data_IF_626055632032
#
_entry.id   IF_626055632032
#
_cell.length_a   1.000
_cell.length_b   1.000
_cell.length_c   1.000
_cell.angle_alpha   90.00
_cell.angle_beta   90.00
_cell.angle_gamma   90.00
#
_symmetry.space_group_name_H-M   'P 1'
#
loop_
_entity.id
_entity.type
_entity.pdbx_description
1 polymer ?
#
# COMPACT_ATOMS: atom_id res chain seq x y z
N UNK A 1 21.61 11.35 -10.99
CA UNK A 1 20.94 10.98 -10.92
C UNK A 1 20.79 10.91 -8.96
N UNK A 2 18.60 10.51 -9.33
CA UNK A 2 18.83 10.48 -7.81
C UNK A 2 19.13 9.35 -6.85
N UNK A 3 19.59 8.76 -5.96
CA UNK A 3 19.19 7.33 -5.19
C UNK A 3 18.27 7.40 -4.54
N UNK A 4 17.20 6.82 -4.58
CA UNK A 4 16.25 6.87 -3.68
C UNK A 4 16.78 5.52 -2.42
N UNK A 5 17.06 6.28 -1.72
CA UNK A 5 17.28 5.27 -0.17
C UNK A 5 15.90 4.42 -0.31
N UNK A 6 16.21 3.13 -0.13
CA UNK A 6 15.53 2.28 0.22
C UNK A 6 15.27 2.54 1.77
N UNK A 7 14.07 2.62 2.66
CA UNK A 7 13.65 2.73 3.66
C UNK A 7 13.43 1.26 4.31
N UNK A 8 14.09 1.15 5.46
CA UNK A 8 13.80 0.06 5.96
C UNK A 8 12.90 0.50 7.65
N UNK A 9 11.79 -1.08 8.07
CA UNK A 9 11.25 -0.53 8.98
C UNK A 9 10.00 -1.65 9.00
N UNK A 10 9.09 -1.40 10.48
CA UNK A 10 8.29 -2.20 10.05
C UNK A 10 7.19 -2.13 9.25
N UNK A 11 6.71 -2.72 8.51
CA UNK A 11 5.71 -3.04 7.41
C UNK A 11 4.39 -2.80 8.29
N UNK A 12 3.59 -1.29 7.72
CA UNK A 12 2.71 -0.62 8.33
C UNK A 12 1.22 -2.38 8.09
N UNK A 13 1.06 -3.06 7.61
CA UNK A 13 0.32 -4.56 7.29
C UNK A 13 1.23 -5.50 8.00
N UNK A 14 2.28 -6.31 7.54
CA UNK A 14 2.63 -7.09 8.06
C UNK A 14 3.73 -7.13 9.88
N UNK A 15 3.79 -5.91 9.71
CA UNK A 15 5.23 -5.77 10.80
C UNK A 15 6.40 -6.56 10.68
N UNK A 16 6.45 -6.78 9.88
CA UNK A 16 7.57 -7.52 9.86
C UNK A 16 8.60 -6.19 9.31
N UNK A 17 9.88 -5.95 9.74
CA UNK A 17 11.62 -5.31 10.01
C UNK A 17 11.76 -5.60 8.38
N UNK A 18 11.77 -5.03 7.33
CA UNK A 18 12.10 -5.04 5.70
C UNK A 18 12.20 -4.19 5.50
N UNK A 19 12.98 -3.75 4.37
CA UNK A 19 12.87 -2.89 2.88
C UNK A 19 11.32 -2.42 2.69
N UNK A 20 11.18 -1.14 2.99
CA UNK A 20 9.66 -1.07 2.47
C UNK A 20 9.91 0.19 1.44
N UNK A 21 8.34 -0.31 0.65
CA UNK A 21 8.15 0.90 -0.11
C UNK A 21 6.95 1.37 -0.10
N UNK A 22 6.74 2.90 -0.70
CA UNK A 22 5.22 3.61 -0.27
C UNK A 22 4.09 2.97 -1.32
N UNK A 23 3.37 3.03 -0.59
CA UNK A 23 1.97 2.38 -1.08
C UNK A 23 1.21 3.63 -1.26
N UNK A 24 0.33 4.56 -2.31
CA UNK A 24 -0.40 5.10 -2.28
C UNK A 24 -1.71 4.59 -2.11
N UNK A 25 -2.27 5.33 -0.71
CA UNK A 25 -3.70 4.96 -0.63
C UNK A 25 -4.67 4.77 -1.62
N UNK A 26 -4.64 6.03 -2.29
CA UNK A 26 -5.61 6.56 -3.70
C UNK A 26 -4.06 5.96 -4.82
N UNK A 27 -4.29 5.08 -5.50
CA UNK A 27 -3.39 4.89 -6.49
C UNK A 27 -2.90 6.17 -7.52
N UNK A 28 -1.48 6.56 -7.75
CA UNK A 28 -1.66 7.90 -8.13
C UNK A 28 -2.26 8.01 -9.94
N UNK A 29 -2.09 6.66 -10.29
CA UNK A 29 -3.06 6.65 -11.81
C UNK A 29 -4.50 7.45 -11.84
N UNK A 30 -5.30 7.01 -10.12
CA UNK A 30 -6.52 7.71 -10.30
C UNK A 30 -6.19 9.38 -9.73
N UNK A 31 -5.37 9.69 -9.23
CA UNK A 31 -4.86 11.09 -8.95
C UNK A 31 -6.10 12.24 -10.14
N UNK A 32 -5.37 12.02 -11.10
CA UNK A 32 -5.58 12.82 -12.44
C UNK A 32 -7.58 12.74 -12.19
N UNK A 33 -8.20 11.77 -12.42
CA UNK A 33 -9.81 11.35 -12.49
C UNK A 33 -10.55 12.76 -11.56
N UNK A 34 -11.55 13.18 -12.86
CA UNK A 34 -12.46 14.15 -12.15
C UNK A 34 -13.03 13.79 -10.95
N UNK A 35 -13.56 12.63 -10.33
CA UNK A 35 -13.91 12.35 -9.13
C UNK A 35 -12.83 12.60 -8.01
N UNK A 36 -11.91 11.77 -8.65
CA UNK A 36 -10.88 12.06 -7.00
C UNK A 36 -10.31 13.64 -7.06
N UNK A 37 -10.01 14.43 -8.16
CA UNK A 37 -9.98 15.93 -8.40
C UNK A 37 -10.96 16.14 -7.33
N UNK A 38 -12.06 16.29 -7.69
CA UNK A 38 -13.15 16.82 -7.04
C UNK A 38 -13.45 16.89 -5.58
N UNK A 39 -12.86 15.65 -4.92
CA UNK A 39 -13.70 15.13 -4.09
C UNK A 39 -12.71 14.78 -2.71
N UNK A 40 -11.44 14.97 -3.12
CA UNK A 40 -9.84 14.97 -2.53
C UNK A 40 -9.02 16.17 -2.69
N UNK A 41 -8.63 16.67 -1.83
CA UNK A 41 -7.71 17.31 -1.97
C UNK A 41 -5.67 17.19 -2.16
N UNK A 42 -4.93 17.90 -2.55
CA UNK A 42 -3.95 17.30 -2.91
C UNK A 42 -3.08 16.65 -1.98
N UNK A 43 -3.09 17.03 -0.68
CA UNK A 43 -2.62 16.57 0.21
C UNK A 43 -3.07 15.18 0.58
N UNK A 44 -4.27 14.70 0.64
CA UNK A 44 -4.85 13.68 0.93
C UNK A 44 -4.46 12.81 -0.39
N UNK A 45 -4.19 13.00 -1.74
CA UNK A 45 -4.13 12.56 -2.92
C UNK A 45 -2.59 11.53 -2.42
N UNK A 46 -2.07 12.25 -1.83
CA UNK A 46 -0.27 11.86 -1.53
C UNK A 46 -0.12 10.99 -0.58
N UNK A 47 -1.59 11.15 0.71
CA UNK A 47 -1.12 10.19 1.58
C UNK A 47 -0.80 8.62 1.27
N UNK A 48 -0.12 8.40 2.09
CA UNK A 48 0.41 6.68 1.95
C UNK A 48 0.90 5.57 3.04
N UNK A 49 1.23 4.84 2.99
CA UNK A 49 1.94 4.03 3.94
C UNK A 49 2.92 3.32 3.19
N UNK A 50 3.81 2.57 4.37
CA UNK A 50 4.79 2.14 4.15
C UNK A 50 5.42 0.88 4.35
N UNK A 51 5.08 -0.29 3.26
CA UNK A 51 4.89 -1.78 3.12
C UNK A 51 5.78 -2.53 2.83
N UNK A 52 5.77 -3.52 3.02
CA UNK A 52 6.62 -4.63 2.59
C UNK A 52 6.86 -4.48 1.02
N UNK A 53 7.34 -5.34 0.23
CA UNK A 53 7.12 -5.29 -1.26
C UNK A 53 5.97 -6.78 -1.40
N UNK A 54 6.31 -7.82 -0.76
CA UNK A 54 5.21 -8.57 -0.80
C UNK A 54 3.39 -7.99 -0.50
N UNK A 55 3.75 -7.33 0.75
CA UNK A 55 2.14 -7.08 1.03
C UNK A 55 1.70 -5.76 -0.18
N UNK A 56 2.75 -5.22 -0.73
CA UNK A 56 2.52 -4.29 -1.51
C UNK A 56 2.16 -4.73 -3.20
N UNK A 57 2.95 -6.13 -3.55
CA UNK A 57 2.31 -6.91 -4.66
C UNK A 57 1.29 -7.42 -4.52
N UNK A 58 0.61 -7.92 -3.14
CA UNK A 58 -0.42 -8.71 -2.79
C UNK A 58 -1.80 -8.00 -2.80
N UNK A 59 -1.43 -6.37 -2.29
CA UNK A 59 -2.85 -5.26 -2.39
C UNK A 59 -3.13 -5.27 -4.10
N UNK A 60 -2.18 -5.00 -5.23
CA UNK A 60 -2.28 -4.82 -6.27
C UNK A 60 -2.75 -5.90 -6.89
N UNK A 61 -2.46 -7.30 -6.92
CA UNK A 61 -2.66 -8.32 -7.16
C UNK A 61 -4.34 -8.78 -7.05
N UNK A 62 -4.48 -8.30 -5.79
CA UNK A 62 -5.86 -9.15 -4.93
C UNK A 62 -7.46 -7.61 -5.72
N UNK A 63 -6.53 -6.36 -5.84
CA UNK A 63 -8.17 -5.67 -6.04
C UNK A 63 -7.26 -4.51 -6.98
N UNK A 64 -8.20 -3.61 -8.41
CA UNK A 64 -7.28 -3.00 -8.85
C UNK A 64 -7.16 -1.88 -8.47
N UNK A 65 -7.32 -0.53 -9.66
CA UNK A 65 -7.01 0.62 -8.63
C UNK A 65 -7.85 1.12 -8.58
N UNK A 66 -8.87 0.62 -9.24
CA UNK A 66 -10.28 1.83 -8.99
C UNK A 66 -10.97 1.07 -7.42
N UNK A 67 -11.03 0.13 -7.10
CA UNK A 67 -11.35 -0.77 -5.91
C UNK A 67 -10.29 -0.15 -4.57
N UNK A 68 -9.02 0.17 -4.45
CA UNK A 68 -8.21 0.84 -3.90
C UNK A 68 -8.47 1.92 -3.96
N UNK A 69 -8.62 2.67 -4.71
CA UNK A 69 -9.17 4.31 -4.42
C UNK A 69 -10.33 4.69 -3.89
N UNK A 70 -11.39 4.09 -4.61
CA UNK A 70 -13.14 4.03 -3.90
C UNK A 70 -13.35 3.47 -2.55
N UNK A 71 -12.84 2.29 -2.40
CA UNK A 71 -13.05 1.34 -1.02
C UNK A 71 -12.11 0.92 -0.05
N UNK A 72 -10.62 0.89 -0.49
CA UNK A 72 -9.27 0.80 0.24
C UNK A 72 -8.39 1.78 0.45
N UNK A 73 -8.78 2.80 0.57
CA UNK A 73 -7.97 4.18 0.69
C UNK A 73 -7.78 4.49 1.84
N UNK A 74 -8.21 3.81 2.78
CA UNK A 74 -6.76 3.82 4.15
C UNK A 74 -6.25 2.83 5.04
N UNK A 75 -5.70 2.83 5.75
CA UNK A 75 -4.72 1.59 6.46
C UNK A 75 -6.16 0.67 6.80
N UNK A 76 -6.57 0.95 7.49
CA UNK A 76 -7.89 0.28 8.59
C UNK A 76 -9.05 -0.52 7.68
N UNK A 77 -9.03 0.32 6.37
CA UNK A 77 -9.57 -0.70 5.59
C UNK A 77 -9.53 -1.87 4.68
N UNK A 78 -7.64 -1.45 4.29
CA UNK A 78 -7.04 -2.65 4.10
C UNK A 78 -6.37 -3.53 4.85
N UNK A 79 -7.02 -3.52 6.21
CA UNK A 79 -6.47 -4.31 7.41
C UNK A 79 -7.80 -5.04 7.33
N UNK A 80 -8.84 -4.22 7.14
CA UNK A 80 -10.21 -5.09 7.26
C UNK A 80 -10.45 -6.09 6.19
N UNK A 81 -9.89 -5.81 5.06
CA UNK A 81 -10.44 -6.04 3.83
C UNK A 81 -9.93 -7.62 4.09
N UNK A 82 -11.02 -9.08 3.36
CA UNK A 82 -10.75 -10.09 3.76
C UNK A 82 -9.61 -11.11 3.20
N UNK A 83 -9.62 -10.32 1.85
CA UNK A 83 -8.52 -11.07 0.79
C UNK A 83 -7.26 -10.56 1.58
N UNK A 84 -6.98 -9.19 1.36
CA UNK A 84 -5.44 -8.64 2.26
C UNK A 84 -4.97 -9.41 3.27
N UNK A 85 -6.64 -8.90 4.31
CA UNK A 85 -6.40 -9.49 5.82
C UNK A 85 -5.47 -11.41 5.35
N UNK A 86 -6.26 -12.33 4.61
CA UNK A 86 -5.27 -13.69 4.39
C UNK A 86 -3.87 -13.56 3.91
N UNK A 87 -3.74 -12.38 2.87
CA UNK A 87 -2.36 -12.42 2.63
C UNK A 87 -1.21 -12.20 3.41
N UNK A 88 -1.85 -10.99 4.06
CA UNK A 88 -0.99 -10.11 5.24
C UNK A 88 -0.61 -11.69 6.16
N UNK A 89 -1.61 -12.10 6.62
CA UNK A 89 -1.36 -13.71 7.43
C UNK A 89 0.09 -14.39 6.53
N UNK A 90 -0.43 -15.00 5.35
CA UNK A 90 0.57 -15.62 5.05
C UNK A 90 1.99 -14.41 4.71
N UNK A 91 2.27 -13.30 4.35
CA UNK A 91 3.19 -13.16 4.40
C UNK A 91 4.23 -12.88 5.65
N UNK A 92 3.34 -12.84 6.99
CA UNK A 92 4.03 -12.62 8.47
C UNK A 92 4.65 -13.90 8.48
N UNK A 93 4.78 -15.07 7.81
CA UNK A 93 4.99 -16.51 7.86
C UNK A 93 6.52 -16.68 7.09
N UNK A 94 6.72 -15.96 5.70
CA UNK A 94 7.64 -16.02 5.08
C UNK A 94 8.60 -15.37 5.55
N UNK A 95 9.87 -16.23 5.43
CA UNK A 95 11.19 -15.51 5.53
C UNK A 95 11.43 -14.27 5.09
N UNK A 96 12.37 -13.29 5.74
CA UNK A 96 12.88 -12.30 5.46
C UNK A 96 14.03 -12.34 4.17
N UNK A 97 14.06 -12.00 3.26
CA UNK A 97 15.11 -12.00 2.20
C UNK A 97 16.29 -10.68 2.56
N UNK A 98 16.98 -10.85 2.85
CA UNK A 98 18.12 -10.20 3.29
C UNK A 98 18.94 -9.78 2.30
N UNK A 99 18.82 -8.83 1.13
CA UNK A 99 20.27 -8.85 0.61
C UNK A 99 20.66 -7.10 0.41
#
# INVERSE_FOLDING_TARGET
>A
MAFRRIKHGACELCEREVALTFHHLIPKKMHRRTYFKKHFEKTTLNEGINICRQCHVGIHTSHDEMQLAKRLNTLEKLKDDPVIRSHIAWVKKQKIVTK
#
